data_IF_720471818101
#
_entry.id   IF_720471818101
#
_cell.length_a   1.000
_cell.length_b   1.000
_cell.length_c   1.000
_cell.angle_alpha   90.00
_cell.angle_beta   90.00
_cell.angle_gamma   90.00
#
_symmetry.space_group_name_H-M   'P 1'
#
loop_
_entity.id
_entity.type
_entity.pdbx_description
1 polymer ?
#
# COMPACT_ATOMS: atom_id res chain seq x y z
N UNK A 1 -1.90 -31.22 -22.20
CA UNK A 1 -1.59 -29.53 -22.27
C UNK A 1 -0.78 -29.77 -20.92
N UNK A 2 0.21 -29.63 -20.63
CA UNK A 2 1.50 -29.50 -19.35
C UNK A 2 0.72 -28.04 -19.15
N UNK A 3 0.50 -27.71 -17.88
CA UNK A 3 0.46 -26.47 -17.42
C UNK A 3 1.85 -25.99 -17.29
N UNK A 4 1.97 -24.85 -17.68
CA UNK A 4 3.47 -24.20 -17.79
C UNK A 4 3.31 -23.68 -16.70
N UNK A 5 3.90 -23.81 -15.66
CA UNK A 5 4.48 -23.63 -14.36
C UNK A 5 5.79 -23.50 -14.31
N UNK A 6 6.45 -22.97 -13.53
CA UNK A 6 8.37 -23.36 -13.79
C UNK A 6 8.37 -24.21 -12.73
N UNK A 7 9.60 -24.77 -13.17
CA UNK A 7 9.57 -26.76 -12.83
C UNK A 7 10.82 -26.32 -11.88
N UNK A 8 11.49 -25.29 -11.60
CA UNK A 8 12.31 -24.56 -10.80
C UNK A 8 11.93 -23.18 -10.04
N UNK A 9 12.43 -22.57 -9.24
CA UNK A 9 12.39 -21.99 -8.54
C UNK A 9 13.50 -21.47 -6.94
N UNK A 10 14.03 -20.47 -7.52
CA UNK A 10 15.37 -19.85 -5.98
C UNK A 10 14.84 -19.40 -5.39
N UNK A 11 15.11 -19.92 -3.61
CA UNK A 11 14.57 -19.29 -2.71
C UNK A 11 16.09 -18.40 -2.48
N UNK A 12 15.48 -17.60 -1.51
CA UNK A 12 16.80 -16.38 -1.29
C UNK A 12 16.29 -16.05 0.56
N UNK A 13 17.38 -15.90 1.36
CA UNK A 13 17.82 -15.51 2.65
C UNK A 13 18.70 -15.32 2.75
N UNK A 14 19.10 -14.21 3.80
CA UNK A 14 20.49 -13.58 4.32
C UNK A 14 21.20 -13.55 3.25
N UNK A 15 21.14 -13.32 1.64
CA UNK A 15 21.76 -13.08 0.60
C UNK A 15 22.47 -14.13 0.07
N UNK A 16 21.84 -15.58 0.82
CA UNK A 16 22.09 -17.31 0.03
C UNK A 16 21.00 -17.23 -0.43
N UNK A 17 21.21 -17.93 -1.79
CA UNK A 17 20.06 -18.22 -2.65
C UNK A 17 20.35 -20.31 -2.66
N UNK A 18 19.01 -20.84 -3.08
CA UNK A 18 19.11 -21.95 -3.67
C UNK A 18 18.15 -22.45 -4.45
N UNK A 19 18.09 -23.30 -5.35
CA UNK A 19 17.73 -23.77 -6.16
C UNK A 19 16.19 -25.31 -5.69
N UNK A 20 15.00 -24.89 -5.86
CA UNK A 20 13.74 -25.39 -4.96
C UNK A 20 13.20 -25.82 -6.10
N UNK A 21 12.07 -27.50 -5.84
CA UNK A 21 11.11 -27.67 -6.71
C UNK A 21 10.14 -26.74 -6.03
N UNK A 22 9.08 -26.10 -6.66
CA UNK A 22 7.91 -25.14 -6.40
C UNK A 22 6.99 -26.70 -5.33
N UNK A 23 6.87 -25.99 -4.27
CA UNK A 23 5.90 -26.87 -3.12
C UNK A 23 4.36 -26.57 -3.84
N UNK A 24 4.05 -27.39 -3.22
CA UNK A 24 2.44 -27.26 -3.88
C UNK A 24 1.35 -26.91 -3.03
N UNK A 25 2.17 -26.21 -1.57
CA UNK A 25 1.55 -25.93 -1.10
C UNK A 25 2.37 -24.50 -0.22
N UNK A 26 1.91 -23.47 0.40
CA UNK A 26 2.45 -22.68 1.21
C UNK A 26 3.62 -23.22 2.33
N UNK A 27 2.35 -24.48 3.41
CA UNK A 27 2.84 -24.81 4.03
C UNK A 27 4.45 -25.41 3.84
N UNK A 28 3.93 -26.70 2.93
CA UNK A 28 5.13 -27.09 2.46
C UNK A 28 6.24 -26.20 1.77
N UNK A 29 6.06 -24.69 1.14
CA UNK A 29 7.42 -23.88 0.90
C UNK A 29 7.87 -23.64 2.28
N UNK A 30 7.40 -23.29 3.30
CA UNK A 30 8.21 -23.31 4.56
C UNK A 30 8.66 -24.23 5.10
N UNK A 31 8.67 -25.00 4.97
CA UNK A 31 9.29 -26.46 5.11
C UNK A 31 10.28 -26.83 4.60
N UNK A 32 10.25 -26.56 3.28
CA UNK A 32 11.62 -26.58 2.20
C UNK A 32 12.38 -25.53 2.38
N UNK A 33 11.99 -24.11 3.00
CA UNK A 33 12.62 -23.07 3.13
C UNK A 33 13.63 -23.56 4.29
N UNK A 34 12.83 -23.91 5.65
CA UNK A 34 13.73 -24.30 6.53
C UNK A 34 14.23 -25.71 6.67
N UNK A 35 14.28 -26.50 5.93
CA UNK A 35 15.21 -27.54 4.94
C UNK A 35 16.86 -27.00 4.39
N UNK A 36 16.10 -26.32 3.53
CA UNK A 36 17.06 -25.86 2.57
C UNK A 36 17.96 -24.66 3.77
N UNK A 37 17.56 -24.09 4.66
CA UNK A 37 18.46 -22.86 5.24
C UNK A 37 18.52 -23.46 6.58
N UNK A 38 19.32 -24.31 7.44
CA UNK A 38 19.62 -24.70 8.12
C UNK A 38 19.06 -23.34 9.69
N UNK A 39 19.30 -21.97 9.32
CA UNK A 39 19.35 -21.17 10.18
C UNK A 39 17.85 -20.96 10.64
N UNK A 40 16.80 -21.61 9.80
CA UNK A 40 15.36 -21.45 10.11
C UNK A 40 14.58 -22.51 10.69
N UNK A 41 15.79 -23.33 10.98
CA UNK A 41 15.19 -24.87 11.61
C UNK A 41 14.65 -24.16 12.96
N UNK A 42 15.35 -23.48 13.74
CA UNK A 42 14.85 -23.25 15.26
C UNK A 42 13.92 -22.32 15.49
N UNK A 43 13.21 -21.46 13.78
CA UNK A 43 12.53 -20.03 13.84
C UNK A 43 11.04 -20.93 13.95
N UNK A 44 9.79 -20.15 14.53
CA UNK A 44 8.45 -20.81 14.60
C UNK A 44 8.35 -20.38 12.74
N UNK A 45 7.42 -21.75 12.02
CA UNK A 45 7.10 -21.55 11.05
C UNK A 45 6.14 -20.34 10.82
N UNK A 46 5.06 -19.91 11.61
CA UNK A 46 4.55 -18.61 11.66
C UNK A 46 5.18 -17.69 11.15
N UNK A 47 6.37 -17.39 11.63
CA UNK A 47 7.08 -16.27 11.60
C UNK A 47 8.00 -16.26 10.28
N UNK A 48 7.56 -17.30 9.41
CA UNK A 48 8.54 -17.29 8.37
C UNK A 48 7.39 -16.92 7.43
N UNK A 49 7.75 -15.82 6.52
CA UNK A 49 7.09 -15.02 5.39
C UNK A 49 7.81 -15.53 4.27
N UNK A 50 6.94 -16.07 2.95
CA UNK A 50 7.42 -16.00 1.68
C UNK A 50 7.26 -14.65 1.06
N UNK A 51 7.67 -14.33 0.34
CA UNK A 51 7.34 -13.00 -0.29
C UNK A 51 7.92 -13.22 -1.82
N UNK A 52 7.93 -12.03 -2.75
CA UNK A 52 8.49 -12.02 -4.32
C UNK A 52 8.16 -10.81 -4.48
N UNK A 53 9.15 -10.19 -5.04
CA UNK A 53 9.97 -8.89 -6.05
C UNK A 53 8.44 -8.58 -6.81
N UNK A 54 7.88 -7.24 -6.16
CA UNK A 54 6.65 -7.04 -7.31
C UNK A 54 6.35 -5.17 -7.85
N UNK A 55 5.89 -4.66 -8.76
CA UNK A 55 5.73 -3.33 -8.89
C UNK A 55 4.40 -3.12 -8.34
N UNK A 56 4.44 -2.14 -7.28
CA UNK A 56 3.40 -1.14 -6.93
C UNK A 56 3.55 0.05 -6.82
N UNK A 57 2.58 0.57 -7.39
CA UNK A 57 2.89 2.01 -7.44
C UNK A 57 4.34 2.17 -8.42
N UNK A 58 4.82 2.13 -9.74
CA UNK A 58 5.89 2.02 -10.53
C UNK A 58 7.06 1.99 -9.22
N UNK A 59 6.79 1.64 -8.14
CA UNK A 59 8.13 1.12 -7.48
C UNK A 59 8.43 -0.65 -6.72
N UNK A 60 9.37 -1.16 -7.09
CA UNK A 60 9.52 -2.37 -6.95
C UNK A 60 9.22 -2.53 -5.06
N UNK A 61 8.54 -3.20 -4.80
CA UNK A 61 8.30 -3.78 -3.59
C UNK A 61 8.36 -5.31 -3.12
N UNK A 62 8.57 -5.48 -1.98
CA UNK A 62 8.15 -7.06 -1.43
C UNK A 62 6.63 -7.05 -1.10
N UNK A 63 6.33 -7.90 -2.04
CA UNK A 63 5.18 -8.61 -1.60
C UNK A 63 5.07 -10.01 -1.04
N UNK A 64 4.60 -9.78 0.43
CA UNK A 64 3.99 -11.43 0.86
C UNK A 64 2.66 -11.95 0.34
N UNK A 65 3.45 -12.82 0.01
CA UNK A 65 2.62 -14.25 -0.31
C UNK A 65 1.88 -14.57 0.72
N UNK A 66 0.43 -14.54 0.53
CA UNK A 66 -0.92 -15.16 1.56
C UNK A 66 -0.86 -16.90 0.91
N UNK A 67 -1.07 -17.21 2.07
CA UNK A 67 -1.57 -19.02 1.67
C UNK A 67 -2.60 -19.32 0.49
N UNK A 68 -3.75 -19.00 0.38
CA UNK A 68 -4.67 -18.95 -0.76
C UNK A 68 -4.59 -18.21 -1.61
N UNK A 69 -3.10 -17.66 -2.17
CA UNK A 69 -2.62 -17.02 -3.45
C UNK A 69 -1.67 -17.70 -3.91
N UNK A 70 -0.89 -18.82 -2.85
CA UNK A 70 -0.14 -19.35 -3.30
C UNK A 70 0.12 -20.17 -4.64
N UNK A 71 -1.22 -20.91 -4.99
CA UNK A 71 -1.04 -21.63 -5.72
C UNK A 71 -0.84 -20.65 -7.50
N UNK A 72 -1.83 -19.74 -7.30
CA UNK A 72 -1.63 -18.74 -8.80
C UNK A 72 -0.30 -17.84 -8.65
N UNK A 73 0.49 -17.78 -7.53
CA UNK A 73 1.67 -16.95 -7.87
C UNK A 73 2.41 -18.02 -8.12
N UNK A 74 2.91 -19.09 -7.51
CA UNK A 74 3.65 -20.25 -7.81
C UNK A 74 3.59 -20.42 -9.36
N UNK A 75 2.46 -21.01 -9.70
CA UNK A 75 2.21 -21.39 -11.25
C UNK A 75 2.64 -20.14 -12.21
N UNK A 76 2.05 -18.77 -11.94
CA UNK A 76 2.37 -17.89 -12.61
C UNK A 76 4.24 -17.58 -13.21
N UNK A 77 4.51 -17.64 -11.47
CA UNK A 77 6.31 -17.33 -11.93
C UNK A 77 6.95 -18.66 -12.97
N UNK A 78 8.11 -18.06 -13.72
CA UNK A 78 9.16 -18.27 -14.78
C UNK A 78 9.84 -18.82 -13.84
N UNK A 79 11.02 -19.59 -14.60
CA UNK A 79 11.63 -20.74 -14.17
C UNK A 79 12.74 -19.57 -13.26
N UNK A 80 13.37 -20.23 -12.57
CA UNK A 80 14.52 -19.34 -11.97
C UNK A 80 14.39 -18.45 -10.93
N UNK A 81 12.71 -18.07 -11.08
CA UNK A 81 12.38 -16.43 -10.36
C UNK A 81 12.64 -16.68 -9.14
N UNK A 82 13.30 -15.70 -8.46
CA UNK A 82 13.68 -15.93 -7.02
C UNK A 82 12.53 -15.61 -6.26
N UNK A 83 12.42 -15.70 -5.12
CA UNK A 83 11.55 -15.97 -3.76
C UNK A 83 12.42 -15.71 -2.70
N UNK A 84 11.94 -14.61 -1.76
CA UNK A 84 12.83 -13.67 -1.15
C UNK A 84 11.95 -14.29 -0.01
N UNK A 85 12.82 -15.25 1.11
CA UNK A 85 12.15 -15.55 2.63
C UNK A 85 12.43 -14.84 3.58
N UNK A 86 11.69 -14.42 4.37
CA UNK A 86 11.76 -13.26 5.28
C UNK A 86 11.50 -13.56 6.99
N UNK A 87 12.24 -13.43 7.91
CA UNK A 87 12.15 -13.90 9.36
C UNK A 87 11.20 -12.72 9.47
N UNK A 88 9.80 -12.62 10.37
CA UNK A 88 9.36 -11.50 10.74
C UNK A 88 9.28 -11.72 12.26
N UNK A 89 9.87 -10.35 12.88
CA UNK A 89 10.30 -10.45 14.20
C UNK A 89 8.86 -11.01 15.19
N UNK A 90 9.39 -11.42 16.30
CA UNK A 90 8.35 -11.90 17.69
C UNK A 90 7.97 -10.22 18.35
N UNK A 91 7.07 -9.56 18.43
CA UNK A 91 6.49 -8.28 19.00
C UNK A 91 5.72 -8.80 20.61
N UNK A 92 7.31 -8.84 21.28
CA UNK A 92 7.11 -9.26 22.47
C UNK A 92 6.25 -7.39 23.18
N UNK A 93 5.22 -7.63 23.38
CA UNK A 93 4.21 -6.54 24.16
C UNK A 93 3.96 -7.05 25.26
N UNK A 94 5.59 -6.03 26.32
CA UNK A 94 6.00 -6.15 27.88
C UNK A 94 4.33 -5.86 27.89
N UNK A 95 3.41 -6.79 29.24
CA UNK A 95 2.34 -6.76 29.76
C UNK A 95 2.40 -5.84 30.73
N UNK A 96 3.73 -5.69 30.99
CA UNK A 96 4.38 -4.55 32.46
C UNK A 96 3.91 -3.30 32.03
N UNK A 97 3.84 -2.84 30.68
CA UNK A 97 3.92 -1.50 30.63
C UNK A 97 2.78 -1.41 29.88
N UNK A 98 1.76 -1.79 29.99
CA UNK A 98 0.53 -1.74 29.27
C UNK A 98 -0.64 -1.53 29.95
N UNK A 99 -0.10 -0.85 30.81
CA UNK A 99 -1.86 -0.34 32.04
C UNK A 99 -1.68 1.21 31.02
N UNK A 100 -2.89 0.88 30.42
CA UNK A 100 -3.40 2.44 29.71
C UNK A 100 -3.31 3.81 30.80
N UNK A 101 -2.44 4.78 30.20
CA UNK A 101 -2.24 6.05 31.11
C UNK A 101 -3.36 6.38 31.86
N UNK A 102 -2.83 5.97 33.17
CA UNK A 102 -4.25 6.40 34.51
C UNK A 102 -4.81 7.34 34.23
N UNK A 103 -6.16 7.52 33.28
CA UNK A 103 -6.34 8.85 33.07
C UNK A 103 -7.62 9.39 34.00
N UNK A 104 -7.61 8.42 35.66
CA UNK A 104 -8.36 8.80 36.44
C UNK A 104 -7.41 9.56 37.39
N UNK A 105 -6.19 9.80 37.30
CA UNK A 105 -5.30 10.33 38.68
C UNK A 105 -5.13 12.26 37.70
N UNK A 106 -5.62 12.73 36.55
CA UNK A 106 -5.95 14.36 36.38
C UNK A 106 -6.45 14.79 37.56
N UNK A 107 -6.05 15.13 39.01
CA UNK A 107 -6.20 16.85 39.50
C UNK A 107 -6.37 17.60 38.65
N UNK A 108 -7.97 18.04 38.76
CA UNK A 108 -8.72 19.11 38.43
C UNK A 108 -7.75 20.04 38.75
N UNK A 109 -6.78 20.76 38.47
CA UNK A 109 -6.74 22.26 38.33
C UNK A 109 -7.35 22.99 37.82
N UNK A 110 -8.48 23.19 38.56
CA UNK A 110 -9.37 24.09 38.13
C UNK A 110 -9.39 25.31 38.78
N UNK A 111 -8.45 25.72 38.51
CA UNK A 111 -9.06 27.22 38.50
C UNK A 111 -9.80 27.91 37.42
N UNK A 112 -11.11 27.80 37.99
CA UNK A 112 -12.17 27.55 37.09
C UNK A 112 -12.06 29.12 35.97
N UNK A 113 -11.57 29.74 36.14
CA UNK A 113 -11.19 31.00 35.37
C UNK A 113 -10.62 30.79 34.19
N UNK A 114 -9.89 30.51 33.68
CA UNK A 114 -8.77 29.68 32.07
C UNK A 114 -9.60 29.10 31.43
N UNK A 115 -10.48 28.09 31.63
CA UNK A 115 -11.02 27.65 30.86
C UNK A 115 -12.60 27.94 29.96
N UNK A 116 -13.09 28.87 30.36
CA UNK A 116 -13.12 29.99 29.18
C UNK A 116 -12.69 31.16 28.85
N UNK A 117 -11.32 31.28 28.87
CA UNK A 117 -10.61 32.04 28.26
C UNK A 117 -10.99 31.71 26.91
N UNK A 118 -11.30 32.84 25.80
CA UNK A 118 -11.87 32.32 24.22
C UNK A 118 -10.04 32.22 24.03
N UNK A 119 -9.83 31.51 23.45
CA UNK A 119 -8.23 30.75 22.76
C UNK A 119 -8.18 32.04 22.23
N UNK A 120 -7.52 33.12 22.74
CA UNK A 120 -6.84 34.26 22.29
C UNK A 120 -5.39 34.11 20.94
N UNK A 121 -5.14 32.62 20.98
CA UNK A 121 -4.15 32.30 19.83
C UNK A 121 -4.43 33.47 18.74
N UNK A 122 -3.14 34.50 18.87
CA UNK A 122 -3.53 35.59 17.79
C UNK A 122 -3.72 35.23 16.31
N UNK A 123 -4.74 35.28 15.79
CA UNK A 123 -5.00 34.86 14.13
C UNK A 123 -3.78 35.15 13.76
N UNK A 124 -3.42 33.67 12.96
CA UNK A 124 -1.99 34.17 12.02
C UNK A 124 -2.39 34.96 11.40
N UNK A 125 -1.88 36.28 11.16
CA UNK A 125 -1.39 37.01 9.83
C UNK A 125 -1.19 36.48 8.97
N UNK A 126 -2.13 36.67 8.05
CA UNK A 126 -1.86 36.07 6.83
C UNK A 126 -0.69 36.78 6.60
N UNK A 127 0.88 36.55 6.56
CA UNK A 127 1.99 37.15 5.62
C UNK A 127 1.78 36.16 4.43
N UNK A 128 1.08 36.93 3.96
CA UNK A 128 1.01 36.94 2.05
C UNK A 128 2.58 36.91 1.57
N UNK A 129 3.24 35.37 1.93
CA UNK A 129 4.66 35.41 1.42
C UNK A 129 4.25 34.82 0.02
N UNK A 130 3.86 35.96 -0.94
CA UNK A 130 4.04 35.50 -2.07
C UNK A 130 5.64 34.79 -2.41
N UNK A 131 5.36 33.83 -2.86
CA UNK A 131 7.29 33.10 -2.84
C UNK A 131 6.62 33.70 -4.64
N UNK A 132 8.17 34.60 -5.10
CA UNK A 132 8.00 35.22 -6.62
C UNK A 132 8.84 33.70 -7.18
N UNK A 133 7.93 33.64 -7.97
CA UNK A 133 8.55 32.38 -8.81
C UNK A 133 9.44 33.71 -9.84
N UNK A 134 10.50 33.60 -10.18
CA UNK A 134 11.22 34.18 -11.71
C UNK A 134 10.78 33.92 -12.74
N UNK A 135 10.15 34.81 -12.98
CA UNK A 135 9.56 34.89 -14.37
C UNK A 135 7.78 34.80 -14.83
N UNK A 136 7.07 35.03 -14.01
CA UNK A 136 5.58 35.63 -14.17
C UNK A 136 4.90 36.70 -14.06
N UNK A 137 4.36 37.09 -15.20
CA UNK A 137 3.71 38.46 -14.93
C UNK A 137 2.38 38.40 -14.16
N UNK A 138 2.64 39.78 -13.62
CA UNK A 138 1.17 40.10 -12.23
C UNK A 138 -0.34 39.93 -13.16
N UNK A 139 -0.72 39.35 -12.96
CA UNK A 139 -2.42 39.41 -13.25
C UNK A 139 -3.71 39.20 -11.88
N UNK A 140 -3.82 40.43 -10.93
CA UNK A 140 -5.03 40.41 -10.08
C UNK A 140 -6.60 39.83 -10.54
N UNK A 141 -6.78 38.73 -9.37
CA UNK A 141 -8.28 39.45 -9.38
C UNK A 141 -8.40 38.04 -8.35
N UNK A 142 -8.88 37.78 -7.26
CA UNK A 142 -9.78 36.97 -7.03
C UNK A 142 -11.46 37.35 -6.78
N UNK A 143 -11.76 36.05 -7.47
CA UNK A 143 -13.34 35.69 -7.39
C UNK A 143 -13.81 34.34 -7.04
N UNK A 144 -13.67 34.04 -5.19
CA UNK A 144 -14.56 33.00 -5.03
C UNK A 144 -16.12 32.81 -5.51
N UNK A 145 -16.46 31.63 -6.05
CA UNK A 145 -17.74 31.17 -6.01
C UNK A 145 -18.04 29.80 -5.62
N UNK A 146 -18.12 29.03 -4.48
CA UNK A 146 -18.70 28.05 -4.29
C UNK A 146 -19.79 27.82 -4.62
N UNK A 147 -20.58 26.82 -5.48
CA UNK A 147 -21.93 26.53 -5.52
C UNK A 147 -22.16 25.61 -4.61
N UNK A 148 -23.20 26.12 -3.73
CA UNK A 148 -23.99 25.14 -3.01
C UNK A 148 -25.12 24.39 -3.65
N UNK A 149 -25.53 23.17 -3.66
CA UNK A 149 -26.68 22.48 -4.84
C UNK A 149 -27.70 22.57 -4.45
N UNK A 150 -28.63 23.18 -5.05
CA UNK A 150 -30.14 23.28 -4.81
C UNK A 150 -30.95 22.01 -5.91
N UNK A 151 -31.91 21.37 -5.08
CA UNK A 151 -32.39 20.73 -5.27
C UNK A 151 -33.49 20.89 -6.36
N UNK A 152 -33.69 20.09 -7.45
CA UNK A 152 -34.65 20.10 -8.78
C UNK A 152 -35.32 18.59 -8.79
N UNK A 153 -36.15 18.58 -8.69
CA UNK A 153 -37.13 17.05 -9.14
C UNK A 153 -38.12 17.50 -9.81
N UNK A 154 -38.01 16.69 -11.08
CA UNK A 154 -39.38 17.06 -12.32
C UNK A 154 -38.28 17.15 -13.38
N UNK A 155 -38.41 16.17 -14.80
CA UNK A 155 -39.54 14.95 -15.09
C UNK A 155 -39.42 15.09 -16.24
N UNK A 156 -39.51 13.75 -16.88
CA UNK A 156 -40.31 13.15 -18.15
C UNK A 156 -39.71 13.14 -18.98
N UNK A 157 -38.58 12.05 -19.58
CA UNK A 157 -39.36 11.68 -21.03
C UNK A 157 -38.31 11.94 -22.19
N UNK A 158 -37.59 10.46 -22.96
CA UNK A 158 -37.22 9.88 -24.62
C UNK A 158 -36.15 10.65 -24.67
N UNK A 159 -36.30 9.12 -25.79
CA UNK A 159 -34.73 9.21 -26.83
C UNK A 159 -32.98 9.10 -26.04
N UNK A 160 -33.45 7.90 -26.49
CA UNK A 160 -32.37 6.69 -27.08
C UNK A 160 -30.91 7.04 -27.39
N UNK A 161 -29.56 6.47 -27.50
CA UNK A 161 -28.28 6.27 -27.63
C UNK A 161 -27.37 6.77 -26.62
N UNK A 162 -26.87 6.04 -26.54
CA UNK A 162 -26.22 4.98 -26.81
C UNK A 162 -24.68 4.53 -25.87
N UNK A 163 -24.41 3.17 -25.81
CA UNK A 163 -23.08 2.88 -24.57
C UNK A 163 -22.19 3.59 -25.54
N UNK A 164 -21.35 2.97 -24.92
CA UNK A 164 -19.32 2.77 -25.64
C UNK A 164 -18.80 3.95 -26.46
N UNK A 165 -18.45 4.55 -25.59
CA UNK A 165 -17.27 5.99 -25.71
C UNK A 165 -16.12 5.96 -25.08
N UNK A 166 -15.28 5.01 -25.05
CA UNK A 166 -14.20 5.32 -24.09
C UNK A 166 -12.76 4.42 -24.58
N UNK A 167 -13.43 3.66 -25.50
CA UNK A 167 -12.40 2.37 -26.08
C UNK A 167 -11.85 3.13 -27.59
N UNK A 168 -11.10 4.08 -28.07
CA UNK A 168 -10.22 4.37 -29.15
C UNK A 168 -9.26 5.21 -29.22
N UNK A 169 -7.90 5.08 -28.52
CA UNK A 169 -7.33 5.93 -28.69
C UNK A 169 -5.79 4.94 -28.51
N UNK A 170 -4.97 4.59 -29.70
CA UNK A 170 -3.53 4.08 -29.48
C UNK A 170 -2.85 3.48 -30.60
N UNK A 171 -3.68 3.03 -31.78
CA UNK A 171 -3.29 2.78 -33.11
C UNK A 171 -3.70 3.55 -34.16
N UNK A 172 -2.40 4.69 -34.57
CA UNK A 172 -2.58 4.94 -35.62
C UNK A 172 -1.41 6.18 -36.36
N UNK A 173 0.04 5.45 -36.31
CA UNK A 173 0.38 6.24 -37.52
C UNK A 173 1.38 5.36 -38.04
N UNK A 174 1.19 5.49 -39.62
CA UNK A 174 2.01 4.74 -40.80
C UNK A 174 3.52 5.48 -40.92
N UNK A 175 4.25 4.76 -41.83
CA UNK A 175 4.85 5.14 -43.29
C UNK A 175 5.38 3.76 -43.91
N UNK A 176 4.92 4.42 -44.91
CA UNK A 176 5.09 3.48 -46.46
C UNK A 176 6.14 4.00 -47.12
N UNK A 177 7.12 3.37 -47.52
CA UNK A 177 7.47 3.48 -48.99
C UNK A 177 8.70 2.42 -49.00
#
# INVERSE_FOLDING_TARGET
MSSIGADILTYRYNGTMVYVTPAATYKEGVEYARQVFPELASVDPARISICINGTVNKQRQLIRIGAMAWNSVITSRARYEVIDIIVVPEIVVDADELSPPDYFTIKEKSSHDDFLAPSRAPSPRPVHKIIPVPGAPARSHCRSRSPSPHHSIGGSSTSSRGAYGWAKSLLGRSTQE
#
